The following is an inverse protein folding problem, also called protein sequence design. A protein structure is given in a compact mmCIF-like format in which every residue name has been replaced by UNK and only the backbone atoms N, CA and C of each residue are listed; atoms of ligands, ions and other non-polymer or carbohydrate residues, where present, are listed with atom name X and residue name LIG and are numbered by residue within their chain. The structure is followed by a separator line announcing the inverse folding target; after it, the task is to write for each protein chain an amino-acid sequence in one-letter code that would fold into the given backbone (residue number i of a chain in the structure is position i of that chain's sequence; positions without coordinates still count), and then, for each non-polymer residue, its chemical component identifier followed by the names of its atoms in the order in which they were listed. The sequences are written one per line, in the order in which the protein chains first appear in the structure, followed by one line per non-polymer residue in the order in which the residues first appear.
data_IF_773499418599
#
_entry.id   IF_773499418599
#
_cell.length_a   1.000
_cell.length_b   1.000
_cell.length_c   1.000
_cell.angle_alpha   90.00
_cell.angle_beta   90.00
_cell.angle_gamma   90.00
#
_symmetry.space_group_name_H-M   'P 1'
#
loop_
_entity.id
_entity.type
_entity.pdbx_description
1 polymer ?
#
# COMPACT_ATOMS: atom_id res chain seq x y z
N UNK A 1 -20.17 8.66 4.51
CA UNK A 1 -18.25 8.22 4.57
C UNK A 1 -18.04 7.81 3.50
N UNK A 2 -16.80 8.15 3.07
CA UNK A 2 -16.64 7.66 1.69
C UNK A 2 -15.91 6.27 1.62
N UNK A 3 -16.39 5.31 0.87
CA UNK A 3 -16.05 4.43 0.60
C UNK A 3 -14.79 3.88 0.40
N UNK A 4 -14.23 2.81 0.60
CA UNK A 4 -13.27 1.92 0.29
C UNK A 4 -12.25 2.20 -0.97
N UNK A 5 -12.63 2.42 -1.62
CA UNK A 5 -12.32 2.68 -3.17
C UNK A 5 -12.63 4.47 -3.26
N UNK A 6 -12.71 5.04 -2.72
CA UNK A 6 -12.89 6.54 -2.62
C UNK A 6 -11.38 6.94 -2.33
N UNK A 7 -10.69 8.14 -3.75
CA UNK A 7 -9.35 8.39 -3.46
C UNK A 7 -8.90 9.04 -2.45
N UNK A 8 -9.92 9.40 -1.23
CA UNK A 8 -8.85 10.05 -0.40
C UNK A 8 -9.16 9.35 0.75
N UNK A 9 -9.63 7.54 0.97
CA UNK A 9 -9.54 6.64 1.37
C UNK A 9 -8.62 5.57 1.19
N UNK A 10 -8.19 5.70 -0.19
CA UNK A 10 -6.85 5.01 -0.55
C UNK A 10 -5.48 5.55 -0.37
N UNK A 11 -5.70 7.06 -0.19
CA UNK A 11 -4.48 8.06 0.25
C UNK A 11 -4.38 7.55 1.87
N UNK A 12 -5.38 7.65 2.26
CA UNK A 12 -5.46 7.39 4.33
C UNK A 12 -4.89 5.95 4.02
N UNK A 13 -5.13 5.18 3.11
CA UNK A 13 -4.59 3.70 3.59
C UNK A 13 -3.11 3.54 3.45
N UNK A 14 -2.76 4.14 2.27
CA UNK A 14 -1.31 4.13 2.65
C UNK A 14 -0.44 5.01 3.04
N UNK A 15 -0.81 6.01 4.04
CA UNK A 15 -0.12 6.73 5.03
C UNK A 15 -0.61 5.81 7.12
N UNK A 16 -1.44 4.83 6.48
CA UNK A 16 -1.76 3.92 7.65
C UNK A 16 -0.76 2.46 7.31
N UNK A 17 -0.20 2.01 6.33
CA UNK A 17 0.58 1.27 6.12
C UNK A 17 1.60 1.71 6.58
N UNK A 18 2.65 2.96 6.11
CA UNK A 18 3.91 3.72 6.45
C UNK A 18 3.42 3.63 7.79
N UNK A 19 2.71 4.29 8.61
CA UNK A 19 2.51 4.10 9.95
C UNK A 19 2.46 2.95 10.10
N UNK A 20 2.67 1.84 9.61
CA UNK A 20 2.56 0.32 10.37
C UNK A 20 3.83 -0.06 10.25
N UNK A 21 4.23 0.03 9.67
CA UNK A 21 5.81 0.05 8.71
C UNK A 21 6.72 0.67 9.73
N UNK A 22 6.34 1.75 10.18
CA UNK A 22 7.34 2.74 11.26
C UNK A 22 7.10 2.08 12.49
N UNK A 23 5.86 1.54 13.07
CA UNK A 23 5.45 0.65 14.36
C UNK A 23 6.10 -0.99 14.55
N UNK A 24 7.34 -1.40 13.38
CA UNK A 24 7.58 -2.62 13.15
C UNK A 24 6.58 -3.45 12.89
N UNK A 25 5.74 -3.42 12.16
CA UNK A 25 4.11 -4.54 11.50
C UNK A 25 3.95 -4.11 10.46
N UNK A 26 5.46 -5.14 9.90
CA UNK A 26 5.96 -5.03 8.40
C UNK A 26 4.30 -5.68 7.93
N UNK A 27 4.28 -7.19 8.50
CA UNK A 27 2.77 -7.93 7.60
C UNK A 27 1.72 -7.33 7.63
N UNK A 28 1.29 -6.20 8.66
CA UNK A 28 0.26 -5.80 8.60
C UNK A 28 -0.30 -4.71 7.39
N UNK A 29 1.04 -4.11 7.74
CA UNK A 29 1.53 -2.72 5.94
C UNK A 29 1.57 -3.33 5.02
N UNK A 30 2.07 -4.42 5.30
CA UNK A 30 2.25 -5.27 3.17
C UNK A 30 0.89 -6.00 2.92
N UNK A 31 -0.20 -6.13 3.89
CA UNK A 31 -1.38 -6.71 3.89
C UNK A 31 -2.36 -5.33 3.41
N UNK A 32 -1.90 -4.33 4.00
CA UNK A 32 -2.99 -2.72 3.78
C UNK A 32 -2.64 -2.59 2.39
N UNK A 33 -1.33 -2.33 1.88
CA UNK A 33 -0.63 -1.56 1.15
C UNK A 33 -0.80 -2.22 -0.14
N UNK A 34 -1.06 -3.41 -0.16
CA UNK A 34 -1.40 -4.39 -1.40
C UNK A 34 -3.10 -4.47 -1.63
N UNK A 35 -3.87 -4.50 -0.52
CA UNK A 35 -5.61 -4.03 -0.55
C UNK A 35 -5.46 -2.77 -1.25
N UNK A 36 -4.82 -1.87 -0.75
CA UNK A 36 -4.66 0.00 -1.72
C UNK A 36 -4.32 0.00 -3.08
N UNK A 37 -3.07 -1.07 -3.16
CA UNK A 37 -2.97 -1.22 -4.68
C UNK A 37 -3.82 -1.62 -5.66
N UNK A 38 -4.43 -2.36 -5.29
CA UNK A 38 -5.43 -3.75 -5.54
C UNK A 38 -7.21 -2.72 -6.06
N UNK A 39 -7.21 -1.63 -4.99
CA UNK A 39 -7.97 -0.72 -5.25
C UNK A 39 -8.06 0.43 -6.41
N UNK A 40 -6.83 0.93 -6.15
CA UNK A 40 -6.39 1.95 -6.91
C UNK A 40 -6.25 1.29 -8.52
N UNK A 41 -5.72 0.07 -8.91
CA UNK A 41 -5.76 -0.61 -10.21
C UNK A 41 -7.31 -0.68 -10.37
N UNK A 42 -8.58 -0.65 -10.12
CA UNK A 42 -10.02 -0.98 -10.21
C UNK A 42 -10.26 0.42 -10.64
N UNK A 43 -10.20 1.62 -9.62
CA UNK A 43 -10.58 2.99 -9.42
C UNK A 43 -10.47 3.87 -10.80
N UNK A 44 -8.49 3.68 -10.76
CA UNK A 44 -7.78 4.83 -11.46
C UNK A 44 -7.21 3.95 -12.54
N UNK A 45 -6.80 2.87 -12.56
CA UNK A 45 -6.20 2.21 -14.03
C UNK A 45 -4.70 1.82 -13.34
N UNK A 46 -3.64 1.20 -14.11
CA UNK A 46 -2.38 0.65 -14.13
C UNK A 46 -1.66 2.29 -14.30
N UNK A 47 -1.50 2.81 -14.61
CA UNK A 47 -0.61 3.83 -14.41
C UNK A 47 -0.90 5.08 -14.07
N UNK A 48 -1.92 5.42 -13.25
CA UNK A 48 -1.77 6.67 -12.76
C UNK A 48 -0.21 7.17 -11.97
N UNK A 49 -0.36 8.16 -11.48
CA UNK A 49 0.68 8.63 -10.37
C UNK A 49 0.72 7.96 -8.80
N UNK A 50 -0.04 8.05 -8.44
CA UNK A 50 -0.44 6.90 -7.34
C UNK A 50 -0.17 5.82 -7.12
N UNK A 51 -1.22 5.03 -8.01
CA UNK A 51 -0.80 3.73 -8.23
C UNK A 51 0.68 3.56 -8.34
N UNK A 52 1.67 4.00 -9.45
CA UNK A 52 3.14 4.15 -9.05
C UNK A 52 3.78 3.68 -7.61
N UNK A 53 3.36 4.81 -7.36
CA UNK A 53 4.31 5.43 -5.28
C UNK A 53 3.64 4.00 -5.03
N UNK A 54 2.39 3.86 -5.11
CA UNK A 54 2.08 2.45 -3.99
C UNK A 54 2.45 1.00 -4.59
N UNK A 55 3.04 0.84 -5.76
CA UNK A 55 3.70 -0.03 -6.17
C UNK A 55 4.88 -0.20 -5.95
N UNK A 56 5.84 0.70 -5.93
CA UNK A 56 7.03 0.97 -5.95
C UNK A 56 7.28 0.73 -3.89
N UNK A 57 6.60 1.27 -3.34
CA UNK A 57 6.88 0.99 -1.62
C UNK A 57 6.11 -0.55 -1.54
N UNK A 58 5.33 -1.07 -2.54
CA UNK A 58 5.04 -2.58 -2.04
C UNK A 58 5.91 -3.25 -2.52
N UNK A 59 6.78 -3.03 -3.41
CA UNK A 59 7.53 -3.84 -4.04
C UNK A 59 9.01 -4.11 -3.20
N UNK A 60 9.67 -2.62 -2.36
CA UNK A 60 10.35 -2.68 -1.48
C UNK A 60 10.25 -3.47 -0.22
N UNK A 61 9.47 -3.19 0.13
CA UNK A 61 8.69 -4.08 1.44
C UNK A 61 8.45 -5.22 1.55
N UNK A 62 8.22 -5.45 0.75
CA UNK A 62 8.47 -7.58 0.15
C UNK A 62 9.73 -7.67 -0.01
N UNK A 63 10.66 -7.04 -0.35
CA UNK A 63 12.30 -6.97 -0.43
C UNK A 63 12.93 -7.41 0.48
N UNK A 64 12.82 -5.66 1.76
CA UNK A 64 12.96 -6.19 2.58
C UNK A 64 12.01 -6.84 3.82
N UNK A 65 10.91 -7.55 3.55
CA UNK A 65 10.12 -8.95 4.77
C UNK A 65 11.05 -9.77 3.94
N UNK A 66 11.27 -10.03 2.92
CA UNK A 66 12.39 -11.23 2.08
C UNK A 66 13.80 -11.22 2.51
N UNK A 67 14.38 -10.59 2.86
CA UNK A 67 15.81 -10.25 3.42
C UNK A 67 15.47 -10.61 4.81
N UNK A 68 14.82 -10.11 5.25
CA UNK A 68 14.86 -9.92 6.84
C UNK A 68 14.33 -11.98 7.85
N UNK A 69 14.31 -12.52 6.65
CA UNK A 69 13.65 -13.94 6.92
C UNK A 69 15.28 -14.53 6.16
N UNK A 70 16.01 -14.14 5.90
CA UNK A 70 17.33 -15.14 4.96
C UNK A 70 18.18 -15.15 6.46
#
# INVERSE_FOLDING_TARGET
VLGEKHPSTLISMFNLAHTWKGQNRLEDALDLIQTCFQHQQQVLGQEPPDTVITLSALTEWQEDNSNAGA
#
